data_IF_390640179009
#
_entry.id   IF_390640179009
#
_cell.length_a   1.000
_cell.length_b   1.000
_cell.length_c   1.000
_cell.angle_alpha   90.00
_cell.angle_beta   90.00
_cell.angle_gamma   90.00
#
_symmetry.space_group_name_H-M   'P 1'
#
loop_
_entity.id
_entity.type
_entity.pdbx_description
1 polymer ?
#
# COMPACT_ATOMS: atom_id res chain seq x y z
N UNK A 1 -5.75 -20.19 0.06
CA UNK A 1 -6.48 -18.51 -0.40
C UNK A 1 -5.85 -17.40 -0.03
N UNK A 2 -5.72 -16.10 0.19
CA UNK A 2 -5.00 -15.22 -0.17
C UNK A 2 -5.39 -14.72 1.57
N UNK A 3 -4.58 -13.51 1.92
CA UNK A 3 -5.11 -12.50 3.12
C UNK A 3 -4.90 -11.16 2.63
N UNK A 4 -5.64 -10.14 2.99
CA UNK A 4 -5.95 -8.97 2.57
C UNK A 4 -6.06 -7.88 3.61
N UNK A 5 -5.92 -6.67 3.56
CA UNK A 5 -5.60 -5.64 4.74
C UNK A 5 -5.90 -4.54 3.68
N UNK A 6 -7.24 -4.00 4.06
CA UNK A 6 -7.35 -2.38 3.60
C UNK A 6 -7.81 -1.51 4.85
N UNK A 7 -6.98 -0.33 4.80
CA UNK A 7 -7.61 0.44 5.71
C UNK A 7 -7.09 2.27 5.02
N UNK A 8 -7.25 2.93 6.19
CA UNK A 8 -7.46 4.36 5.11
C UNK A 8 -6.94 5.28 6.14
N UNK A 9 -5.62 5.71 6.14
CA UNK A 9 -4.80 6.77 7.08
C UNK A 9 -5.63 8.32 7.25
N UNK A 10 -5.34 8.42 8.96
CA UNK A 10 -6.23 9.95 8.61
C UNK A 10 -5.16 10.71 9.30
N UNK A 11 -4.98 12.00 9.29
CA UNK A 11 -3.84 12.81 9.48
C UNK A 11 -4.64 13.32 11.19
N UNK A 12 -3.61 13.31 12.08
CA UNK A 12 -4.01 13.21 13.39
C UNK A 12 -4.23 14.42 13.71
N UNK A 13 -4.04 15.75 13.22
CA UNK A 13 -5.06 17.15 13.20
C UNK A 13 -6.17 16.86 12.52
N UNK A 14 -6.68 16.06 11.87
CA UNK A 14 -8.08 16.01 11.26
C UNK A 14 -9.00 15.56 11.77
N UNK A 15 -8.11 14.24 12.95
CA UNK A 15 -8.79 13.79 13.89
C UNK A 15 -9.07 14.36 15.40
N UNK A 16 -8.12 15.56 16.06
CA UNK A 16 -8.15 16.10 16.63
C UNK A 16 -8.81 17.42 16.70
N UNK A 17 -9.14 17.84 15.08
CA UNK A 17 -10.22 18.96 14.70
C UNK A 17 -12.13 18.04 14.80
N UNK A 18 -11.80 16.86 14.64
CA UNK A 18 -13.11 15.93 14.61
C UNK A 18 -13.70 16.02 16.38
N UNK A 19 -12.27 15.48 17.35
CA UNK A 19 -12.70 15.76 18.58
C UNK A 19 -13.44 16.76 19.38
N UNK A 20 -12.48 17.99 18.36
CA UNK A 20 -12.74 19.06 19.17
C UNK A 20 -14.06 19.74 18.18
N UNK A 21 -14.75 19.12 18.18
CA UNK A 21 -15.99 19.65 17.39
C UNK A 21 -15.76 20.24 16.04
N UNK A 22 -15.39 19.77 15.20
CA UNK A 22 -15.18 19.97 13.96
C UNK A 22 -15.72 19.23 13.15
N UNK A 23 -15.80 19.41 11.44
CA UNK A 23 -16.54 18.94 10.64
C UNK A 23 -16.66 18.11 9.89
N UNK A 24 -16.51 16.31 10.71
CA UNK A 24 -15.83 15.22 9.83
C UNK A 24 -16.10 15.18 8.27
N UNK A 25 -17.32 15.64 7.90
CA UNK A 25 -17.54 15.39 6.39
C UNK A 25 -16.41 15.86 5.10
N UNK A 26 -15.58 17.03 6.05
CA UNK A 26 -14.41 17.63 5.34
C UNK A 26 -13.14 16.70 5.40
N UNK A 27 -12.81 15.53 6.38
CA UNK A 27 -11.78 14.84 6.07
C UNK A 27 -12.17 13.84 5.54
N UNK A 28 -10.82 13.85 3.97
CA UNK A 28 -10.99 12.48 3.29
C UNK A 28 -10.58 11.13 3.43
N UNK A 29 -11.31 10.14 3.20
CA UNK A 29 -11.14 8.93 3.82
C UNK A 29 -10.02 8.47 2.75
N UNK A 30 -9.14 7.97 2.39
CA UNK A 30 -8.34 7.72 1.06
C UNK A 30 -8.11 6.03 1.48
N UNK A 31 -8.73 5.20 0.65
CA UNK A 31 -8.06 3.85 1.03
C UNK A 31 -7.31 3.07 0.48
N UNK A 32 -6.37 2.40 0.97
CA UNK A 32 -5.10 2.03 0.76
C UNK A 32 -5.44 0.34 1.65
N UNK A 33 -3.99 -0.40 0.94
CA UNK A 33 -4.40 -1.57 1.29
C UNK A 33 -3.47 -2.65 0.66
N UNK A 34 -3.08 -3.94 0.65
CA UNK A 34 -2.65 -4.95 0.34
C UNK A 34 -2.99 -6.24 0.41
N UNK A 35 -2.99 -7.09 -0.78
CA UNK A 35 -3.26 -8.25 -1.34
C UNK A 35 -2.11 -9.38 -0.91
N UNK A 36 -2.14 -10.20 -0.53
CA UNK A 36 -0.88 -11.33 -1.06
C UNK A 36 -2.29 -12.64 -1.15
N UNK A 37 -2.13 -12.92 -2.83
CA UNK A 37 -2.61 -13.97 -3.29
C UNK A 37 -1.58 -15.24 -3.99
N UNK A 38 -2.13 -16.50 -3.92
CA UNK A 38 -1.26 -17.32 -4.35
C UNK A 38 -1.03 -16.93 -6.07
N UNK A 39 0.33 -17.22 -6.35
CA UNK A 39 0.64 -16.77 -7.98
C UNK A 39 -0.04 -17.57 -8.92
N UNK A 40 -0.94 -18.54 -8.70
CA UNK A 40 -1.74 -19.28 -9.22
C UNK A 40 -0.67 -20.38 -10.64
N UNK A 41 0.89 -20.43 -10.26
CA UNK A 41 1.74 -21.56 -10.53
C UNK A 41 1.34 -22.75 -10.06
N UNK A 42 0.48 -23.60 -10.48
CA UNK A 42 -0.34 -25.17 -10.46
C UNK A 42 2.03 -25.74 -10.59
N UNK A 43 2.12 -26.65 -9.34
CA UNK A 43 2.85 -27.48 -9.93
C UNK A 43 3.36 -28.82 -10.93
N UNK A 44 3.32 -28.20 -11.94
CA UNK A 44 3.36 -29.24 -13.42
C UNK A 44 4.71 -30.41 -13.43
N UNK A 45 4.54 -30.68 -12.32
CA UNK A 45 4.85 -32.29 -12.52
C UNK A 45 4.02 -33.24 -10.74
N UNK A 46 3.68 -34.37 -11.26
CA UNK A 46 3.98 -35.42 -11.49
C UNK A 46 5.39 -36.23 -10.65
N UNK A 47 5.67 -35.19 -10.00
CA UNK A 47 6.77 -35.82 -9.38
C UNK A 47 7.05 -35.30 -8.27
N UNK A 48 6.67 -36.54 -6.87
CA UNK A 48 6.40 -35.93 -5.65
C UNK A 48 8.01 -35.71 -5.16
N UNK A 49 8.43 -33.86 -4.95
CA UNK A 49 9.73 -33.48 -4.50
C UNK A 49 8.89 -32.41 -3.89
N UNK A 50 9.11 -32.50 -2.57
CA UNK A 50 8.44 -31.35 -1.48
C UNK A 50 9.09 -30.48 -1.95
N UNK A 51 9.52 -29.88 -2.74
CA UNK A 51 10.27 -28.54 -3.02
C UNK A 51 9.54 -28.04 -4.41
N UNK A 52 8.25 -28.31 -4.45
CA UNK A 52 7.92 -27.18 -5.33
C UNK A 52 7.43 -25.49 -4.76
N UNK A 53 8.22 -24.88 -5.07
CA UNK A 53 8.04 -23.70 -4.37
C UNK A 53 6.52 -22.93 -4.94
N UNK A 54 5.38 -22.66 -4.46
CA UNK A 54 4.49 -22.18 -4.33
C UNK A 54 4.89 -20.59 -4.41
N UNK A 55 4.78 -19.40 -4.63
CA UNK A 55 4.79 -18.53 -5.14
C UNK A 55 3.99 -17.29 -4.60
N UNK A 56 3.95 -16.04 -4.25
CA UNK A 56 2.53 -15.31 -4.23
C UNK A 56 3.16 -14.10 -5.07
N UNK A 57 1.63 -13.65 -5.04
CA UNK A 57 1.93 -12.02 -5.79
C UNK A 57 0.94 -11.27 -4.84
N UNK A 58 2.14 -10.29 -4.84
CA UNK A 58 1.81 -9.13 -3.57
C UNK A 58 0.88 -8.19 -4.70
N UNK A 59 -0.32 -7.31 -4.09
CA UNK A 59 -0.63 -6.52 -5.03
C UNK A 59 -0.98 -5.15 -3.85
N UNK A 60 -0.23 -3.85 -3.84
CA UNK A 60 -0.04 -2.89 -3.04
C UNK A 60 -1.14 -1.86 -3.76
N UNK A 61 -1.81 -0.93 -3.06
CA UNK A 61 -2.52 -0.09 -3.55
C UNK A 61 -2.51 1.15 -2.00
N UNK A 62 -2.16 2.23 -2.60
CA UNK A 62 -2.30 3.73 -2.30
C UNK A 62 -3.13 4.72 -2.90
N UNK A 63 -4.03 5.42 -1.92
CA UNK A 63 -4.81 6.54 -2.31
C UNK A 63 -3.89 7.65 -1.61
N UNK A 64 -3.46 8.73 -2.54
CA UNK A 64 -2.80 9.93 -1.72
C UNK A 64 -3.73 10.93 -2.48
N UNK A 65 -4.14 12.05 -2.22
CA UNK A 65 -3.82 13.14 -2.65
C UNK A 65 -2.78 14.19 -2.36
N UNK A 66 -2.76 14.90 -3.60
CA UNK A 66 -1.40 15.60 -3.55
C UNK A 66 -1.58 17.10 -3.46
N UNK A 67 -2.97 17.43 -3.80
CA UNK A 67 -3.58 19.27 -3.72
C UNK A 67 -4.68 19.31 -3.34
N UNK A 68 -4.79 19.98 -2.59
CA UNK A 68 -6.05 20.73 -1.33
C UNK A 68 -5.96 21.83 -2.02
N UNK A 69 -7.45 22.43 -2.25
CA UNK A 69 -8.00 23.72 -2.63
C UNK A 69 -7.50 24.29 -3.97
N UNK A 70 -8.06 24.57 -4.76
CA UNK A 70 -7.88 25.48 -6.17
C UNK A 70 -6.39 25.89 -6.72
N UNK A 71 -5.31 25.93 -6.05
CA UNK A 71 -3.89 26.31 -6.45
C UNK A 71 -3.66 25.53 -7.12
N UNK A 72 -2.87 25.74 -8.51
CA UNK A 72 -1.98 25.22 -9.56
C UNK A 72 -0.62 24.30 -9.05
N UNK A 73 -0.82 23.43 -8.29
CA UNK A 73 0.63 22.37 -8.08
C UNK A 73 1.31 22.41 -9.41
N UNK A 74 2.56 22.96 -9.03
CA UNK A 74 4.13 23.23 -9.89
C UNK A 74 4.30 21.95 -10.46
N UNK A 75 4.65 22.07 -11.86
CA UNK A 75 5.40 20.53 -12.06
C UNK A 75 6.20 19.97 -10.96
N UNK A 76 7.20 20.83 -10.86
CA UNK A 76 8.24 20.22 -9.55
C UNK A 76 7.87 19.48 -8.74
N UNK A 77 6.62 20.89 -8.15
CA UNK A 77 5.56 19.71 -6.47
C UNK A 77 5.09 18.52 -6.70
N UNK A 78 5.01 17.92 -8.25
CA UNK A 78 4.56 16.86 -8.66
C UNK A 78 5.19 15.22 -8.93
N UNK A 79 6.48 16.22 -9.61
CA UNK A 79 8.08 15.40 -9.14
C UNK A 79 7.94 14.93 -8.37
N UNK A 80 8.14 15.91 -7.32
CA UNK A 80 8.82 15.59 -5.79
C UNK A 80 7.79 14.36 -5.17
N UNK A 81 6.74 14.84 -5.31
CA UNK A 81 5.32 14.11 -4.72
C UNK A 81 5.69 12.75 -5.39
N UNK A 82 5.66 12.43 -6.62
CA UNK A 82 6.03 11.11 -6.88
C UNK A 82 6.99 10.55 -6.59
N UNK A 83 7.99 11.26 -6.38
CA UNK A 83 8.98 10.44 -5.48
C UNK A 83 9.10 9.93 -4.18
N UNK A 84 8.15 10.87 -3.63
CA UNK A 84 7.95 10.46 -2.12
C UNK A 84 7.04 8.91 -2.14
N UNK A 85 5.86 9.13 -3.26
CA UNK A 85 5.02 7.91 -3.03
C UNK A 85 6.00 6.50 -3.80
N UNK A 86 6.73 6.76 -4.86
CA UNK A 86 7.81 5.71 -5.04
C UNK A 86 8.60 5.06 -3.72
N UNK A 87 9.10 6.16 -2.76
CA UNK A 87 9.43 6.04 -1.71
C UNK A 87 8.73 4.74 -0.77
N UNK A 88 7.45 5.58 -0.20
CA UNK A 88 6.96 4.84 0.05
C UNK A 88 6.42 3.13 -0.11
N UNK A 89 5.76 3.00 -1.23
CA UNK A 89 5.85 2.37 -1.92
C UNK A 89 6.52 1.06 -1.96
N UNK A 90 8.29 1.43 -2.25
CA UNK A 90 9.32 0.94 -2.20
C UNK A 90 9.29 0.30 -0.63
N UNK A 91 9.53 1.24 0.20
CA UNK A 91 9.39 0.59 1.94
C UNK A 91 8.12 -0.31 2.10
N UNK A 92 7.34 0.02 2.10
CA UNK A 92 6.39 -0.84 2.26
C UNK A 92 6.37 -2.28 1.62
N UNK A 93 6.70 -2.83 0.61
CA UNK A 93 7.08 -3.85 -0.37
C UNK A 93 8.48 -4.77 0.78
N UNK A 94 9.31 -3.68 1.13
CA UNK A 94 10.60 -3.99 1.50
C UNK A 94 10.44 -4.79 2.83
N UNK A 95 9.29 -3.90 3.77
CA UNK A 95 8.65 -4.40 5.09
C UNK A 95 8.56 -5.68 5.13
N UNK A 96 7.36 -5.75 4.31
CA UNK A 96 6.51 -6.90 4.17
C UNK A 96 7.02 -8.03 3.49
N UNK A 97 8.10 -7.97 2.88
CA UNK A 97 9.24 -9.02 2.51
C UNK A 97 9.93 -9.42 3.39
N UNK A 98 10.58 -8.89 4.60
CA UNK A 98 11.41 -8.90 5.44
C UNK A 98 9.94 -9.33 6.46
N UNK A 99 9.18 -8.80 7.09
CA UNK A 99 8.12 -9.53 7.72
C UNK A 99 7.75 -11.13 7.57
N UNK A 100 7.82 -11.14 6.31
CA UNK A 100 7.19 -12.63 5.39
C UNK A 100 9.09 -13.96 5.37
N UNK A 101 9.55 -12.66 5.59
CA UNK A 101 11.30 -13.87 5.85
C UNK A 101 11.80 -13.44 4.58
N UNK A 102 11.22 -13.04 3.02
CA UNK A 102 11.48 -13.20 1.74
C UNK A 102 12.48 -12.32 1.47
N UNK A 103 13.73 -12.30 2.22
CA UNK A 103 14.83 -11.63 1.72
C UNK A 103 15.43 -11.76 -0.23
N UNK A 104 16.00 -11.20 -0.56
CA UNK A 104 16.21 -11.03 -1.96
C UNK A 104 17.58 -11.84 -1.79
N UNK A 105 17.73 -12.76 -2.26
CA UNK A 105 18.92 -13.85 -2.59
C UNK A 105 20.17 -13.05 -3.33
#
# INVERSE_FOLDING_TARGET
MGAFLVYAPIDLRAVTSIVNGGDATKVSILPSGIIISPDGRLSSNRDNTANAQNGSILTVTFQIMICGNNNPTSRQQKMEVVGSIHGVLSATILRIKQALGCSDL
#
